data_IF_129694375719
#
_entry.id   IF_129694375719
#
_cell.length_a   1.000
_cell.length_b   1.000
_cell.length_c   1.000
_cell.angle_alpha   90.00
_cell.angle_beta   90.00
_cell.angle_gamma   90.00
#
_symmetry.space_group_name_H-M   'P 1'
#
loop_
_entity.id
_entity.type
_entity.pdbx_description
1 polymer ?
#
# COMPACT_ATOMS: atom_id res chain seq x y z
N UNK A 1 15.01 -10.85 35.48
CA UNK A 1 13.61 -9.89 34.93
C UNK A 1 13.42 -8.39 35.69
N UNK A 2 13.58 -7.67 35.15
CA UNK A 2 13.42 -6.51 35.46
C UNK A 2 11.62 -6.11 35.77
N UNK A 3 11.29 -5.86 37.11
CA UNK A 3 10.07 -5.18 37.45
C UNK A 3 9.59 -4.54 35.88
N UNK A 4 7.93 -4.68 36.14
CA UNK A 4 6.88 -4.22 34.66
C UNK A 4 6.87 -2.18 35.15
N UNK A 5 7.31 -1.82 36.20
CA UNK A 5 7.23 -0.38 36.33
C UNK A 5 8.82 0.13 36.09
N UNK A 6 9.89 -0.63 36.44
CA UNK A 6 11.41 -0.35 36.16
C UNK A 6 10.75 -0.62 34.68
N UNK A 7 10.74 -1.33 34.06
CA UNK A 7 10.46 -1.52 32.41
C UNK A 7 9.77 -0.23 32.06
N UNK A 8 8.55 0.20 32.38
CA UNK A 8 7.51 1.54 32.15
C UNK A 8 8.52 2.57 32.05
N UNK A 9 8.97 2.48 33.34
CA UNK A 9 10.00 3.86 33.34
C UNK A 9 11.03 3.98 32.54
N UNK A 10 12.35 3.49 32.08
CA UNK A 10 12.82 2.64 30.91
C UNK A 10 12.34 3.40 29.81
N UNK A 11 11.13 3.21 29.73
CA UNK A 11 10.00 3.22 28.23
C UNK A 11 10.59 4.90 27.83
N UNK A 12 9.50 5.75 29.28
CA UNK A 12 9.18 6.82 28.65
C UNK A 12 10.47 7.81 28.67
N UNK A 13 11.61 7.31 29.62
CA UNK A 13 13.08 8.25 30.30
C UNK A 13 13.23 8.32 28.29
N UNK A 14 13.30 7.06 27.55
CA UNK A 14 14.09 7.09 26.20
C UNK A 14 13.31 7.48 25.76
N UNK A 15 12.11 7.59 25.32
CA UNK A 15 10.75 8.75 24.66
C UNK A 15 11.00 9.91 25.06
N UNK A 16 11.42 10.95 26.43
CA UNK A 16 11.99 11.56 26.39
C UNK A 16 12.68 12.24 26.16
N UNK A 17 13.83 11.10 26.05
CA UNK A 17 15.17 11.84 25.31
C UNK A 17 15.39 11.53 23.37
N UNK A 18 13.91 11.46 23.38
CA UNK A 18 14.14 11.29 21.94
C UNK A 18 13.82 12.48 21.34
N UNK A 19 12.28 12.58 22.48
CA UNK A 19 11.70 14.03 22.03
C UNK A 19 12.64 15.03 21.88
N UNK A 20 13.16 15.24 23.12
CA UNK A 20 14.01 15.93 23.12
C UNK A 20 15.34 16.77 21.91
N UNK A 21 15.76 15.14 21.45
CA UNK A 21 16.46 15.40 20.48
C UNK A 21 16.28 15.96 19.03
N UNK A 22 15.01 15.72 18.92
CA UNK A 22 14.29 16.51 17.69
C UNK A 22 14.51 17.47 18.26
N UNK A 23 15.27 18.90 17.32
CA UNK A 23 15.17 20.04 17.18
C UNK A 23 13.64 20.32 16.10
N UNK A 24 13.16 21.34 16.84
CA UNK A 24 11.83 21.99 16.28
C UNK A 24 11.97 22.55 14.40
N UNK A 25 13.05 22.10 14.33
CA UNK A 25 13.38 22.58 12.47
C UNK A 25 13.58 21.50 11.68
N UNK A 26 13.15 20.26 12.96
CA UNK A 26 13.45 18.78 12.22
C UNK A 26 11.94 18.80 11.00
N UNK A 27 12.08 18.33 9.81
CA UNK A 27 11.29 17.62 9.08
C UNK A 27 10.09 16.45 9.73
N UNK A 28 10.29 16.01 10.54
CA UNK A 28 10.45 14.65 11.39
C UNK A 28 9.12 16.23 12.36
N UNK A 29 9.27 17.07 12.99
CA UNK A 29 8.90 18.01 13.72
C UNK A 29 6.90 18.16 13.25
N UNK A 30 6.19 17.43 13.16
CA UNK A 30 4.44 17.59 12.83
C UNK A 30 4.11 18.71 14.01
N UNK A 31 3.87 20.15 13.41
CA UNK A 31 2.99 20.98 13.97
C UNK A 31 1.76 20.52 14.58
N UNK A 32 1.21 20.17 15.96
CA UNK A 32 0.59 19.55 16.16
C UNK A 32 -0.63 20.63 16.79
N UNK A 33 -0.30 22.05 16.44
CA UNK A 33 -1.27 22.90 16.26
C UNK A 33 -1.85 22.97 15.27
N UNK A 34 -1.44 22.55 14.27
CA UNK A 34 -2.25 22.26 12.57
C UNK A 34 -3.09 21.83 12.59
N UNK A 35 -3.01 20.68 12.82
CA UNK A 35 -3.96 19.38 12.88
C UNK A 35 -5.30 19.53 13.75
N UNK A 36 -6.48 20.25 13.33
CA UNK A 36 -7.71 20.26 13.86
C UNK A 36 -8.58 18.34 13.17
N UNK A 37 -8.01 17.52 14.22
CA UNK A 37 -8.84 16.54 14.65
C UNK A 37 -10.04 16.43 14.47
N UNK A 38 -11.14 17.52 14.65
CA UNK A 38 -11.91 17.62 14.16
C UNK A 38 -12.56 17.34 13.05
N UNK A 39 -13.17 15.98 13.11
CA UNK A 39 -14.30 16.08 12.11
C UNK A 39 -15.22 16.63 12.63
N UNK A 40 -15.53 17.79 13.06
CA UNK A 40 -16.77 18.37 12.69
C UNK A 40 -17.14 19.07 10.82
N UNK A 41 -17.83 17.79 10.43
CA UNK A 41 -18.58 18.04 9.68
C UNK A 41 -20.02 18.71 9.98
N UNK A 42 -19.03 20.07 9.62
CA UNK A 42 -20.60 21.45 10.24
C UNK A 42 -21.42 21.64 8.66
N UNK A 43 -22.62 20.93 8.98
CA UNK A 43 -23.20 20.31 8.53
C UNK A 43 -23.57 21.47 7.42
N UNK A 44 -23.20 20.81 5.97
CA UNK A 44 -23.51 21.65 4.75
C UNK A 44 -25.05 21.17 4.65
N UNK A 45 -25.66 22.43 5.22
CA UNK A 45 -27.07 22.31 5.09
C UNK A 45 -27.33 22.55 3.59
N UNK A 46 -28.36 21.88 3.02
CA UNK A 46 -28.56 21.51 1.80
C UNK A 46 -29.49 22.96 1.33
N UNK A 47 -28.64 23.95 0.63
CA UNK A 47 -28.99 25.26 0.60
C UNK A 47 -30.84 24.57 -0.19
N UNK A 48 -32.25 25.19 0.11
CA UNK A 48 -32.98 25.06 -0.44
C UNK A 48 -33.45 24.47 -1.81
N UNK A 49 -33.50 23.19 -1.85
CA UNK A 49 -33.80 22.41 -3.01
C UNK A 49 -34.63 22.95 -3.87
N UNK A 50 -33.65 23.22 -4.84
CA UNK A 50 -34.39 24.16 -6.26
C UNK A 50 -35.73 22.76 -6.31
N UNK A 51 -37.04 23.82 -6.80
CA UNK A 51 -38.34 22.85 -7.10
C UNK A 51 -37.96 22.21 -8.89
N UNK A 52 -37.54 21.07 -8.48
CA UNK A 52 -37.38 20.71 -9.90
C UNK A 52 -38.30 19.84 -10.66
N UNK A 53 -39.88 20.62 -10.00
CA UNK A 53 -41.07 19.82 -10.58
C UNK A 53 -41.38 19.49 -12.07
N UNK A 54 -41.26 20.91 -12.28
CA UNK A 54 -41.22 21.36 -13.95
C UNK A 54 -39.97 19.98 -15.16
N UNK A 55 -39.29 19.30 -14.03
CA UNK A 55 -38.32 18.70 -15.55
C UNK A 55 -38.41 16.56 -14.64
N UNK A 56 -39.67 16.93 -13.57
CA UNK A 56 -39.90 15.35 -13.77
C UNK A 56 -40.60 14.70 -15.27
N UNK A 57 -40.14 13.87 -15.53
CA UNK A 57 -40.70 13.06 -16.42
C UNK A 57 -40.12 13.55 -17.88
N UNK A 58 -39.37 14.44 -18.26
CA UNK A 58 -38.37 14.94 -18.70
C UNK A 58 -37.05 14.40 -18.78
N UNK A 59 -36.17 14.01 -19.94
CA UNK A 59 -35.03 13.30 -20.32
C UNK A 59 -34.01 14.85 -20.18
N UNK A 60 -32.90 14.67 -18.96
CA UNK A 60 -31.73 15.61 -18.72
C UNK A 60 -31.26 15.87 -20.29
N UNK A 61 -31.19 16.47 -21.05
CA UNK A 61 -30.57 17.34 -21.83
C UNK A 61 -28.68 16.90 -21.56
N UNK A 62 -28.69 17.02 -20.50
CA UNK A 62 -27.21 16.61 -19.69
C UNK A 62 -27.45 15.09 -19.70
N UNK A 63 -27.18 14.63 -20.72
CA UNK A 63 -26.75 13.11 -20.74
C UNK A 63 -25.67 12.55 -19.61
N UNK A 64 -26.04 12.75 -18.30
CA UNK A 64 -25.40 12.04 -16.84
C UNK A 64 -25.14 10.87 -17.37
N UNK A 65 -23.81 10.38 -17.01
CA UNK A 65 -23.62 9.17 -17.53
C UNK A 65 -24.38 8.10 -16.01
N UNK A 66 -24.93 7.31 -16.24
CA UNK A 66 -25.40 7.01 -14.73
C UNK A 66 -24.59 6.49 -14.13
N UNK A 67 -25.26 7.13 -12.90
CA UNK A 67 -24.01 7.17 -11.52
C UNK A 67 -23.71 6.00 -11.34
N UNK A 68 -22.43 5.55 -11.09
CA UNK A 68 -22.06 3.79 -10.69
C UNK A 68 -23.12 3.10 -9.44
N UNK A 69 -24.28 2.44 -9.99
CA UNK A 69 -25.07 1.66 -8.81
C UNK A 69 -24.92 1.66 -7.14
N UNK A 70 -23.32 1.46 -7.17
CA UNK A 70 -22.59 1.27 -5.68
C UNK A 70 -22.64 2.67 -4.91
N UNK A 71 -23.30 3.90 -5.79
CA UNK A 71 -23.30 5.10 -4.57
C UNK A 71 -24.35 5.65 -4.87
N UNK A 72 -25.42 5.17 -4.98
CA UNK A 72 -27.01 5.10 -4.73
C UNK A 72 -27.07 4.53 -3.74
N UNK A 73 -26.86 3.10 -4.25
CA UNK A 73 -27.79 2.18 -3.24
C UNK A 73 -26.63 2.35 -1.37
N UNK A 74 -27.72 2.24 -0.90
CA UNK A 74 -27.21 2.02 1.11
C UNK A 74 -26.55 1.25 1.19
N UNK A 75 -24.93 1.74 1.89
CA UNK A 75 -24.10 0.51 2.14
C UNK A 75 -24.80 -0.55 3.19
N UNK A 76 -24.67 -1.51 2.93
CA UNK A 76 -25.23 -2.95 3.36
C UNK A 76 -24.33 -2.48 5.17
N UNK A 77 -25.21 -2.55 6.42
CA UNK A 77 -24.77 -2.56 7.72
C UNK A 77 -23.88 -3.70 7.69
N UNK A 78 -24.51 -4.94 7.20
CA UNK A 78 -23.89 -6.72 7.30
C UNK A 78 -23.04 -6.65 6.23
N UNK A 79 -21.78 -6.94 7.01
CA UNK A 79 -20.30 -7.02 5.63
C UNK A 79 -20.69 -8.43 5.27
N UNK A 80 -19.75 -8.52 4.03
CA UNK A 80 -20.06 -9.52 2.68
C UNK A 80 -20.04 -10.96 3.63
N UNK A 81 -18.80 -10.80 4.62
CA UNK A 81 -18.94 -12.59 4.86
C UNK A 81 -20.16 -12.78 5.72
N UNK A 82 -20.40 -12.43 5.99
CA UNK A 82 -21.58 -12.64 7.23
C UNK A 82 -23.03 -12.57 5.83
N UNK A 83 -22.88 -12.15 4.60
CA UNK A 83 -23.90 -12.67 4.00
C UNK A 83 -23.83 -13.66 2.94
N UNK A 84 -22.50 -13.91 2.70
CA UNK A 84 -22.28 -14.88 1.77
C UNK A 84 -21.22 -15.19 2.14
N UNK A 85 -21.83 -16.82 3.42
CA UNK A 85 -20.87 -17.36 3.57
C UNK A 85 -20.09 -18.35 2.95
N UNK A 86 -20.43 -19.18 1.54
CA UNK A 86 -19.83 -19.74 0.94
C UNK A 86 -18.73 -18.98 -0.22
N UNK A 87 -18.77 -17.92 0.11
CA UNK A 87 -17.73 -16.90 -0.95
C UNK A 87 -15.87 -16.36 0.27
N UNK A 88 -16.75 -16.65 1.90
CA UNK A 88 -14.96 -16.66 2.65
C UNK A 88 -15.05 -17.35 3.12
N UNK A 89 -13.43 -17.83 2.97
CA UNK A 89 -13.17 -19.53 3.55
C UNK A 89 -11.91 -18.59 5.10
N UNK A 90 -12.00 -19.51 5.79
CA UNK A 90 -11.42 -18.99 6.98
C UNK A 90 -9.83 -19.59 7.21
N UNK A 91 -9.16 -19.13 6.78
CA UNK A 91 -7.76 -19.08 6.76
C UNK A 91 -7.31 -19.34 8.24
N UNK A 92 -7.01 -20.18 9.09
CA UNK A 92 -6.09 -20.70 9.92
C UNK A 92 -4.96 -20.69 9.58
N UNK A 93 -4.01 -20.37 10.51
CA UNK A 93 -2.51 -20.45 10.42
C UNK A 93 -2.15 -21.41 11.78
N UNK A 94 -2.75 -22.36 11.70
CA UNK A 94 -2.29 -23.02 13.14
C UNK A 94 -1.67 -23.92 12.97
N UNK A 95 -1.49 -24.61 11.68
CA UNK A 95 -0.86 -25.60 10.74
C UNK A 95 0.49 -24.91 10.53
N UNK A 96 0.68 -23.82 10.34
CA UNK A 96 1.92 -23.60 9.89
C UNK A 96 2.93 -22.60 11.09
N UNK A 97 4.09 -22.90 10.84
CA UNK A 97 5.15 -21.95 11.79
C UNK A 97 5.88 -21.01 11.16
N UNK A 98 5.21 -20.47 11.95
CA UNK A 98 5.61 -18.85 12.43
C UNK A 98 7.10 -18.42 12.71
N UNK A 99 7.62 -19.33 13.20
CA UNK A 99 8.46 -19.28 14.08
C UNK A 99 9.78 -18.49 12.95
N UNK A 100 10.31 -17.15 13.99
CA UNK A 100 11.67 -16.58 13.30
C UNK A 100 12.58 -17.24 12.67
N UNK A 101 12.48 -18.75 13.26
CA UNK A 101 13.57 -19.78 12.57
C UNK A 101 13.08 -19.71 10.91
N UNK A 102 11.95 -20.03 11.32
CA UNK A 102 11.79 -20.98 9.65
C UNK A 102 10.99 -19.77 8.85
N UNK A 103 10.98 -18.56 9.47
CA UNK A 103 10.59 -17.50 8.29
C UNK A 103 12.33 -17.23 8.08
N UNK A 104 13.17 -16.88 8.37
CA UNK A 104 14.64 -16.52 8.08
C UNK A 104 14.80 -17.71 7.17
N UNK A 105 14.83 -18.89 7.63
CA UNK A 105 15.10 -19.72 6.70
C UNK A 105 14.28 -19.44 5.17
N UNK A 106 13.39 -19.38 5.26
CA UNK A 106 12.25 -19.35 3.82
C UNK A 106 12.70 -17.73 2.95
N UNK A 107 13.30 -17.15 3.34
CA UNK A 107 13.90 -15.78 3.43
C UNK A 107 15.17 -15.72 2.82
N UNK A 108 15.90 -17.05 3.28
CA UNK A 108 17.19 -17.27 2.41
C UNK A 108 16.58 -18.02 0.77
N UNK A 109 15.69 -19.27 1.52
CA UNK A 109 15.40 -19.52 0.11
C UNK A 109 15.19 -18.99 -1.31
N UNK A 110 13.94 -18.21 -0.72
CA UNK A 110 13.87 -17.19 -1.40
C UNK A 110 14.88 -16.39 -2.16
N UNK A 111 15.53 -15.76 -1.49
CA UNK A 111 16.97 -15.53 -2.21
C UNK A 111 17.64 -16.25 -3.59
N UNK A 112 18.39 -17.34 -2.64
CA UNK A 112 18.55 -18.25 -3.28
C UNK A 112 18.59 -18.63 -4.92
N UNK A 113 16.53 -18.51 -5.04
CA UNK A 113 15.67 -19.20 -5.99
C UNK A 113 16.08 -17.77 -6.48
N UNK A 114 16.24 -16.42 -6.47
CA UNK A 114 16.32 -14.78 -6.96
C UNK A 114 17.07 -15.38 -7.73
N UNK A 115 18.60 -15.49 -7.25
CA UNK A 115 19.52 -15.90 -8.11
C UNK A 115 20.00 -17.02 -8.90
N UNK A 116 19.69 -17.92 -8.47
CA UNK A 116 19.43 -19.19 -9.53
C UNK A 116 19.14 -18.21 -11.30
N UNK A 117 17.54 -17.91 -10.58
CA UNK A 117 16.83 -17.08 -11.48
C UNK A 117 17.75 -16.03 -12.63
N UNK A 118 18.29 -15.12 -11.88
CA UNK A 118 19.03 -14.33 -12.59
C UNK A 118 20.32 -14.72 -13.06
N UNK A 119 21.12 -15.78 -12.51
CA UNK A 119 22.06 -16.89 -13.14
C UNK A 119 21.77 -17.13 -14.61
N UNK A 120 20.35 -18.26 -14.34
CA UNK A 120 19.84 -18.66 -15.46
C UNK A 120 19.50 -17.66 -16.41
N UNK A 121 19.15 -16.67 -16.30
CA UNK A 121 18.46 -15.71 -17.40
C UNK A 121 19.88 -15.02 -17.95
N UNK A 122 20.44 -14.34 -17.58
CA UNK A 122 22.08 -13.93 -17.67
C UNK A 122 22.72 -14.91 -18.65
N UNK A 123 23.14 -16.72 -18.02
CA UNK A 123 23.03 -17.28 -19.07
C UNK A 123 22.54 -17.94 -20.45
N UNK A 124 21.20 -17.79 -20.61
CA UNK A 124 20.43 -17.45 -21.50
C UNK A 124 20.44 -16.31 -22.55
N UNK A 125 20.64 -15.22 -21.96
CA UNK A 125 21.04 -14.06 -22.57
C UNK A 125 22.29 -13.90 -23.20
N UNK A 126 23.60 -14.71 -22.78
CA UNK A 126 24.81 -14.96 -22.92
C UNK A 126 24.57 -15.92 -24.53
N UNK A 127 24.22 -17.30 -23.78
CA UNK A 127 23.70 -18.13 -24.96
C UNK A 127 22.92 -17.68 -26.37
N UNK A 128 22.01 -17.12 -25.94
CA UNK A 128 21.55 -15.88 -27.35
C UNK A 128 22.13 -15.13 -28.10
N UNK A 129 23.60 -15.09 -27.19
CA UNK A 129 24.54 -13.84 -28.33
C UNK A 129 25.48 -14.79 -28.81
N UNK A 130 25.50 -15.91 -28.60
CA UNK A 130 26.77 -17.01 -29.08
C UNK A 130 25.59 -17.94 -29.88
N UNK A 131 25.41 -17.65 -30.92
CA UNK A 131 24.77 -18.05 -31.65
C UNK A 131 24.71 -19.94 -31.86
N UNK A 132 23.70 -20.70 -32.18
CA UNK A 132 22.92 -21.56 -32.12
C UNK A 132 22.09 -22.34 -32.15
N UNK A 133 21.01 -22.61 -33.01
CA UNK A 133 19.42 -22.48 -33.25
C UNK A 133 19.70 -24.11 -33.19
N UNK A 134 19.27 -24.54 -32.22
CA UNK A 134 18.62 -25.60 -32.37
C UNK A 134 17.28 -25.47 -31.21
N UNK A 135 15.90 -25.74 -32.02
CA UNK A 135 14.97 -26.23 -30.82
C UNK A 135 15.06 -27.40 -30.37
N UNK A 136 14.76 -27.35 -28.70
CA UNK A 136 14.12 -28.74 -28.31
C UNK A 136 12.61 -28.21 -27.11
N UNK A 137 11.49 -28.75 -27.30
CA UNK A 137 10.12 -29.09 -26.89
C UNK A 137 10.06 -29.52 -25.57
N UNK A 138 9.72 -28.82 -24.77
CA UNK A 138 9.81 -28.76 -23.30
C UNK A 138 8.51 -28.34 -23.06
N UNK A 139 7.44 -29.02 -22.85
CA UNK A 139 6.14 -29.37 -22.45
C UNK A 139 6.37 -29.19 -20.72
N UNK A 140 6.23 -27.75 -20.07
CA UNK A 140 6.61 -27.99 -18.79
C UNK A 140 5.91 -26.85 -18.30
N UNK A 141 4.66 -27.27 -17.63
CA UNK A 141 3.10 -26.25 -17.39
C UNK A 141 4.24 -25.64 -16.01
N UNK A 142 4.70 -24.48 -16.32
CA UNK A 142 4.95 -23.77 -14.89
C UNK A 142 4.32 -22.64 -14.68
N UNK A 143 3.45 -22.35 -13.33
CA UNK A 143 2.63 -20.77 -13.55
C UNK A 143 3.39 -19.47 -13.67
N UNK A 144 2.82 -19.03 -14.89
CA UNK A 144 2.99 -17.71 -15.12
C UNK A 144 2.45 -16.90 -14.03
N UNK A 145 3.63 -16.77 -12.81
CA UNK A 145 3.54 -15.01 -11.91
C UNK A 145 4.19 -14.26 -12.44
N UNK A 146 3.31 -13.64 -13.81
CA UNK A 146 3.24 -12.01 -14.05
C UNK A 146 3.78 -11.31 -12.61
N UNK A 147 4.89 -10.90 -13.02
CA UNK A 147 5.47 -9.62 -12.26
C UNK A 147 4.94 -8.52 -12.64
N UNK A 148 3.79 -7.81 -12.25
CA UNK A 148 3.39 -6.75 -12.43
C UNK A 148 4.52 -5.55 -12.29
N UNK A 149 5.36 -4.95 -13.24
CA UNK A 149 6.27 -3.55 -13.13
C UNK A 149 5.41 -2.67 -13.11
N UNK A 150 4.45 -2.43 -11.66
CA UNK A 150 3.88 -1.66 -11.61
C UNK A 150 5.19 -0.44 -11.31
N UNK A 151 5.80 0.52 -11.88
CA UNK A 151 6.92 1.23 -11.29
C UNK A 151 5.67 2.26 -10.37
N UNK A 152 6.27 2.39 -8.68
CA UNK A 152 5.38 3.00 -7.94
C UNK A 152 6.11 4.55 -8.64
N UNK A 153 5.37 5.16 -8.76
CA UNK A 153 5.44 6.73 -8.92
C UNK A 153 4.78 7.34 -7.35
N UNK A 154 5.52 7.54 -6.81
CA UNK A 154 5.44 8.70 -5.27
C UNK A 154 5.20 10.08 -6.06
N UNK A 155 4.10 10.62 -5.81
CA UNK A 155 4.15 11.91 -5.67
C UNK A 155 4.70 12.80 -5.04
N UNK A 156 6.26 13.10 -5.50
CA UNK A 156 7.39 13.72 -5.30
C UNK A 156 6.79 15.30 -5.34
N UNK A 157 6.33 15.72 -3.99
CA UNK A 157 5.95 17.11 -4.33
C UNK A 157 7.03 18.19 -4.87
N UNK A 158 6.77 19.04 -5.21
CA UNK A 158 7.07 19.42 -5.95
C UNK A 158 8.81 20.71 -4.99
N UNK A 159 7.86 20.60 -3.70
CA UNK A 159 9.25 21.41 -2.37
C UNK A 159 10.63 19.99 -2.55
N UNK A 160 9.92 18.99 -2.61
CA UNK A 160 11.28 17.88 -1.98
C UNK A 160 11.86 17.69 -3.47
N UNK A 161 11.79 18.35 -4.60
CA UNK A 161 12.79 18.76 -6.23
C UNK A 161 13.54 19.83 -5.37
N UNK A 162 13.32 20.90 -5.16
CA UNK A 162 14.29 21.83 -4.95
C UNK A 162 15.50 21.76 -4.06
N UNK A 163 14.73 21.12 -2.13
CA UNK A 163 16.12 20.80 -1.71
C UNK A 163 17.28 19.78 -1.61
N UNK A 164 16.70 18.52 -3.01
CA UNK A 164 17.77 17.83 -3.69
C UNK A 164 18.94 18.11 -4.23
N UNK A 165 18.56 19.51 -5.54
CA UNK A 165 19.04 19.83 -6.18
C UNK A 165 20.23 20.87 -5.32
N UNK A 166 19.84 21.29 -4.21
CA UNK A 166 20.59 22.02 -3.31
C UNK A 166 21.69 21.59 -2.73
N UNK A 167 21.87 20.22 -2.42
CA UNK A 167 22.44 19.67 -1.88
C UNK A 167 24.02 18.67 -3.21
N UNK A 168 23.39 18.91 -3.94
CA UNK A 168 24.58 18.48 -5.18
C UNK A 168 25.49 19.61 -6.04
N UNK A 169 25.58 20.60 -4.73
CA UNK A 169 26.15 21.78 -5.48
C UNK A 169 27.85 21.71 -4.63
N UNK A 170 28.65 21.34 -5.19
CA UNK A 170 29.94 21.43 -4.31
C UNK A 170 30.44 22.79 -3.92
N UNK A 171 31.68 22.87 -3.11
CA UNK A 171 31.21 24.16 -2.43
C UNK A 171 32.80 24.77 -3.36
#
# INVERSE_FOLDING_TARGET
MGSFEQKKNLLFTSLESAEQSIGTDSVLHQNVSEIDYSLDRKGCRPGKLINVDRYRNRESIFKRPAAPIGHCLKRSTVPDFQRNPQKWTKYTLEDVDTSERTNTAAAFSFLRQIEEQRETALALQNALEAGDVQDPQEDTQQPKVGFCRSVVRFNRSVRLRGQLEEADEPP
#
